data_IF_070982465261
#
_entry.id   IF_070982465261
#
_cell.length_a   1.000
_cell.length_b   1.000
_cell.length_c   1.000
_cell.angle_alpha   90.00
_cell.angle_beta   90.00
_cell.angle_gamma   90.00
#
_symmetry.space_group_name_H-M   'P 1'
#
loop_
_entity.id
_entity.type
_entity.pdbx_description
1 polymer ?
#
# COMPACT_ATOMS: atom_id res chain seq x y z
N UNK A 1 47.34 -35.04 51.08
CA UNK A 1 47.01 -34.08 49.63
C UNK A 1 46.03 -33.93 48.68
N UNK A 2 45.79 -32.70 48.52
CA UNK A 2 44.41 -32.38 47.95
C UNK A 2 44.80 -31.59 47.00
N UNK A 3 43.72 -32.75 45.58
CA UNK A 3 43.27 -32.18 44.58
C UNK A 3 42.68 -31.40 44.36
N UNK A 4 43.47 -30.23 44.26
CA UNK A 4 42.24 -28.99 43.87
C UNK A 4 41.53 -29.12 42.06
N UNK A 5 40.17 -29.65 42.27
CA UNK A 5 39.32 -29.73 41.02
C UNK A 5 38.64 -28.05 41.07
N UNK A 6 39.74 -27.66 39.38
CA UNK A 6 39.25 -26.74 38.80
C UNK A 6 37.26 -26.85 37.72
N UNK A 7 36.59 -26.00 38.24
CA UNK A 7 35.95 -26.17 37.11
C UNK A 7 36.06 -25.01 36.24
N UNK A 8 35.30 -26.03 34.83
CA UNK A 8 35.84 -26.02 33.44
C UNK A 8 34.91 -24.00 33.47
N UNK A 9 35.81 -22.78 33.46
CA UNK A 9 35.08 -21.74 32.58
C UNK A 9 34.22 -21.79 31.77
N UNK A 10 32.55 -22.04 31.91
CA UNK A 10 31.64 -22.10 30.85
C UNK A 10 31.68 -20.29 30.66
N UNK A 11 31.41 -20.57 29.07
CA UNK A 11 30.82 -19.63 28.03
C UNK A 11 31.48 -17.69 28.28
N UNK A 12 32.57 -17.26 27.91
CA UNK A 12 32.80 -16.41 27.37
C UNK A 12 31.42 -16.13 25.79
N UNK A 13 30.98 -15.31 26.52
CA UNK A 13 30.04 -14.31 25.28
C UNK A 13 31.29 -13.97 23.93
N UNK A 14 30.83 -14.52 23.05
CA UNK A 14 31.63 -14.12 21.63
C UNK A 14 31.52 -13.02 21.41
N UNK A 15 32.07 -12.31 20.69
CA UNK A 15 32.05 -10.92 20.04
C UNK A 15 31.28 -10.59 19.35
N UNK A 16 30.41 -9.39 20.02
CA UNK A 16 29.01 -9.12 19.29
C UNK A 16 29.40 -9.03 18.23
N UNK A 17 28.21 -9.99 17.51
CA UNK A 17 28.20 -10.31 16.00
C UNK A 17 28.32 -8.77 15.53
N UNK A 18 28.92 -8.24 14.06
CA UNK A 18 29.39 -7.16 13.76
C UNK A 18 27.56 -7.32 13.09
N UNK A 19 27.25 -5.92 12.68
CA UNK A 19 25.97 -5.95 12.16
C UNK A 19 25.98 -6.26 10.87
N UNK A 20 25.12 -7.25 10.74
CA UNK A 20 24.95 -7.40 9.34
C UNK A 20 24.37 -6.60 7.83
N UNK A 21 26.02 -6.40 7.33
CA UNK A 21 26.10 -5.51 6.15
C UNK A 21 25.05 -5.65 5.20
N UNK A 22 23.82 -5.14 4.94
CA UNK A 22 22.87 -5.45 4.21
C UNK A 22 23.41 -4.71 3.29
N UNK A 23 23.54 -5.78 1.89
CA UNK A 23 23.77 -5.24 0.38
C UNK A 23 22.96 -5.17 -0.28
N UNK A 24 22.13 -3.67 -0.68
CA UNK A 24 20.57 -3.43 -0.94
C UNK A 24 20.92 -3.30 -2.79
N UNK A 25 19.68 -4.32 -3.22
CA UNK A 25 19.38 -4.59 -5.03
C UNK A 25 19.57 -3.60 -5.47
N UNK A 26 20.27 -3.31 -6.47
CA UNK A 26 20.33 -2.38 -7.62
C UNK A 26 18.30 -1.40 -7.89
N UNK A 27 18.30 -0.39 -8.00
CA UNK A 27 17.41 -0.18 -9.11
C UNK A 27 16.78 -0.74 -10.14
N UNK A 28 17.92 -1.10 -10.73
CA UNK A 28 17.75 -1.56 -12.03
C UNK A 28 17.50 -3.50 -11.83
N UNK A 29 18.08 -3.82 -11.15
CA UNK A 29 17.07 -5.43 -10.57
C UNK A 29 15.83 -5.30 -10.09
N UNK A 30 15.26 -3.89 -9.02
CA UNK A 30 14.08 -3.78 -8.26
C UNK A 30 13.59 -3.56 -9.95
N UNK A 31 13.61 -3.50 -10.44
CA UNK A 31 12.83 -2.65 -11.83
C UNK A 31 12.36 -3.92 -12.75
N UNK A 32 13.48 -4.96 -12.83
CA UNK A 32 13.22 -5.83 -13.12
C UNK A 32 12.48 -7.01 -12.59
N UNK A 33 12.82 -7.21 -11.08
CA UNK A 33 11.44 -7.79 -10.08
C UNK A 33 10.55 -7.66 -10.15
N UNK A 34 9.83 -6.34 -10.29
CA UNK A 34 8.91 -5.41 -10.18
C UNK A 34 7.98 -5.88 -11.08
N UNK A 35 8.69 -5.81 -12.56
CA UNK A 35 7.55 -6.20 -14.43
C UNK A 35 7.56 -7.30 -14.42
N UNK A 36 8.91 -8.27 -13.36
CA UNK A 36 7.87 -9.79 -13.62
C UNK A 36 6.84 -10.22 -12.81
N UNK A 37 6.15 -9.07 -11.50
CA UNK A 37 5.54 -9.24 -11.08
C UNK A 37 4.27 -8.77 -11.57
N UNK A 38 4.33 -7.49 -11.93
CA UNK A 38 3.14 -6.70 -12.69
C UNK A 38 2.82 -7.17 -13.90
N UNK A 39 3.64 -7.64 -14.74
CA UNK A 39 3.16 -8.16 -16.04
C UNK A 39 2.01 -9.26 -15.95
N UNK A 40 1.97 -10.13 -15.03
CA UNK A 40 0.00 -10.91 -14.91
C UNK A 40 -0.94 -9.96 -14.56
N UNK A 41 -0.25 -8.98 -14.26
CA UNK A 41 -1.62 -8.11 -13.53
C UNK A 41 -2.21 -6.90 -15.47
N UNK A 42 -1.07 -6.76 -15.87
CA UNK A 42 -0.87 -5.95 -16.91
C UNK A 42 -1.85 -6.79 -18.49
N UNK A 43 -2.03 -7.85 -17.90
CA UNK A 43 -2.76 -8.78 -18.80
C UNK A 43 -4.05 -9.27 -18.50
N UNK A 44 -4.22 -8.89 -17.05
CA UNK A 44 -5.71 -9.35 -16.72
C UNK A 44 -6.46 -7.55 -16.95
N UNK A 45 -6.25 -6.82 -17.78
CA UNK A 45 -6.91 -5.28 -18.00
C UNK A 45 -6.57 -4.76 -16.65
N UNK A 46 -5.36 -4.78 -15.66
CA UNK A 46 -5.36 -3.52 -14.82
C UNK A 46 -3.97 -2.42 -15.56
N UNK A 47 -4.27 -1.32 -15.43
CA UNK A 47 -3.57 0.26 -15.82
C UNK A 47 -2.60 0.37 -14.80
N UNK A 48 -1.61 0.72 -15.20
CA UNK A 48 -0.89 1.52 -14.20
C UNK A 48 -0.95 2.62 -14.20
N UNK A 49 -1.11 3.26 -12.56
CA UNK A 49 -1.36 4.78 -12.76
C UNK A 49 0.19 5.60 -12.06
N UNK A 50 0.87 4.88 -11.33
CA UNK A 50 2.54 5.05 -11.13
C UNK A 50 3.14 4.46 -11.11
N UNK A 51 4.09 4.66 -11.26
CA UNK A 51 5.57 3.49 -11.66
C UNK A 51 6.92 4.12 -11.38
N UNK A 52 7.47 3.76 -10.52
CA UNK A 52 9.17 3.56 -10.11
C UNK A 52 9.79 2.44 -10.14
N UNK A 53 10.82 2.52 -9.47
CA UNK A 53 11.97 1.37 -9.28
C UNK A 53 11.42 -0.07 -9.13
N UNK A 54 11.08 0.88 -7.72
CA UNK A 54 10.60 -0.42 -6.50
C UNK A 54 9.37 0.07 -6.35
N UNK A 55 8.29 0.57 -6.91
CA UNK A 55 6.93 -0.01 -6.77
C UNK A 55 6.39 0.59 -8.22
N UNK A 56 5.25 0.00 -8.22
CA UNK A 56 3.95 -0.01 -9.20
C UNK A 56 2.90 0.04 -8.40
N UNK A 57 1.75 1.57 -8.71
CA UNK A 57 0.25 1.05 -8.48
C UNK A 57 -0.12 0.55 -9.87
N UNK A 58 -1.13 0.00 -9.49
CA UNK A 58 -2.18 -0.51 -10.50
C UNK A 58 -3.64 -0.36 -9.96
N UNK A 59 -4.54 -0.52 -11.04
CA UNK A 59 -5.67 0.08 -11.12
C UNK A 59 -7.05 -0.84 -11.95
N UNK A 60 -7.92 -1.28 -11.44
CA UNK A 60 -8.89 -2.31 -12.44
C UNK A 60 -10.18 -1.54 -11.48
N UNK A 61 -11.02 -1.55 -12.27
CA UNK A 61 -12.51 -0.97 -11.62
C UNK A 61 -12.71 0.12 -10.63
N UNK A 62 -12.99 -0.43 -9.80
CA UNK A 62 -12.92 -0.12 -8.31
C UNK A 62 -11.96 -0.95 -7.31
N UNK A 63 -10.71 -0.87 -8.29
CA UNK A 63 -9.59 -1.31 -6.88
C UNK A 63 -8.38 -0.83 -7.47
N UNK A 64 -7.61 -1.00 -6.40
CA UNK A 64 -6.14 -0.67 -6.86
C UNK A 64 -5.21 -1.78 -6.11
N UNK A 65 -4.07 -1.90 -6.68
CA UNK A 65 -3.06 -2.87 -6.53
C UNK A 65 -1.79 -2.24 -5.99
N UNK A 66 -1.00 -2.09 -5.04
CA UNK A 66 -0.03 -1.70 -4.80
C UNK A 66 1.32 -2.78 -5.06
N UNK A 67 2.04 -2.53 -5.71
CA UNK A 67 3.36 -3.71 -5.41
C UNK A 67 4.70 -2.80 -5.23
N UNK A 68 5.35 -3.43 -4.11
CA UNK A 68 6.29 -2.63 -3.75
C UNK A 68 7.65 -4.58 -3.62
N UNK A 69 8.42 -3.76 -4.24
CA UNK A 69 9.71 -4.85 -3.62
C UNK A 69 10.83 -3.52 -2.95
N UNK A 70 11.25 -4.51 -2.08
CA UNK A 70 12.09 -3.56 -0.55
C UNK A 70 13.31 -3.93 -1.02
N UNK A 71 14.40 -3.18 -0.09
CA UNK A 71 15.08 -2.71 -0.66
C UNK A 71 16.50 -4.40 -0.74
N UNK A 72 16.09 -5.69 0.13
CA UNK A 72 16.34 -7.20 -0.17
C UNK A 72 15.76 -7.93 -1.44
N UNK A 73 14.59 -7.44 -2.23
CA UNK A 73 14.35 -8.25 -3.39
C UNK A 73 13.31 -8.51 -3.09
N UNK A 74 12.53 -8.64 -1.65
CA UNK A 74 10.94 -9.39 -1.23
C UNK A 74 10.24 -8.14 -1.54
N UNK A 75 9.31 -8.96 -2.49
CA UNK A 75 7.93 -8.27 -3.16
C UNK A 75 6.46 -8.54 -1.83
N UNK A 76 5.78 -6.95 -2.15
CA UNK A 76 4.62 -7.00 -1.11
C UNK A 76 4.07 -6.27 -2.33
N UNK A 77 2.50 -6.94 -1.96
CA UNK A 77 1.49 -6.75 -2.65
C UNK A 77 0.41 -6.65 -1.72
N UNK A 78 -0.24 -5.17 -1.95
CA UNK A 78 -1.73 -4.52 -1.29
C UNK A 78 -2.33 -4.40 -1.88
N UNK A 79 -3.69 -5.36 -2.39
CA UNK A 79 -5.19 -5.00 -2.50
C UNK A 79 -5.45 -3.91 -1.92
N UNK A 80 -5.83 -3.11 -2.66
CA UNK A 80 -7.06 -1.83 -1.75
C UNK A 80 -8.30 -1.70 -2.39
N UNK A 81 -9.61 -1.59 -2.04
CA UNK A 81 -10.68 -1.18 -2.71
C UNK A 81 -10.52 0.70 -2.31
N UNK A 82 -11.25 1.12 -3.74
CA UNK A 82 -11.30 2.43 -4.01
C UNK A 82 -12.34 2.75 -2.00
N UNK A 83 -11.22 3.55 -1.81
CA UNK A 83 -12.02 3.89 -0.47
C UNK A 83 -13.46 4.20 -1.03
N UNK A 84 -14.54 4.13 -0.17
CA UNK A 84 -16.05 4.30 -0.24
C UNK A 84 -16.76 5.25 -0.21
N UNK A 85 -15.35 6.12 0.63
CA UNK A 85 -16.00 7.51 0.51
C UNK A 85 -15.78 8.70 -0.94
N UNK A 86 -14.81 8.32 -1.73
CA UNK A 86 -14.74 8.78 -3.19
C UNK A 86 -16.45 8.70 -3.84
N UNK A 87 -17.17 7.74 -3.62
CA UNK A 87 -18.52 7.06 -4.23
C UNK A 87 -19.62 7.62 -3.36
N UNK A 88 -19.02 7.74 -1.91
CA UNK A 88 -19.99 8.85 -0.89
C UNK A 88 -20.13 10.34 -1.33
N UNK A 89 -18.73 11.17 -1.56
CA UNK A 89 -19.03 12.09 -2.05
C UNK A 89 -20.20 12.74 -2.98
N UNK A 90 -20.04 11.75 -3.87
CA UNK A 90 -20.63 12.27 -5.45
C UNK A 90 -22.12 11.65 -4.83
N UNK A 91 -22.45 11.01 -3.96
CA UNK A 91 -23.50 11.02 -3.99
C UNK A 91 -24.20 11.81 -2.16
N UNK A 92 -23.07 11.98 -1.57
CA UNK A 92 -23.33 13.47 -0.82
C UNK A 92 -23.79 14.79 -1.75
N UNK A 93 -22.98 15.18 -3.20
CA UNK A 93 -23.50 15.90 -3.45
C UNK A 93 -24.69 15.96 -4.52
N UNK A 94 -25.06 14.78 -4.38
CA UNK A 94 -26.46 14.57 -5.22
C UNK A 94 -27.49 14.94 -4.09
N UNK A 95 -27.21 14.23 -2.76
CA UNK A 95 -28.37 14.76 -2.14
C UNK A 95 -28.35 15.86 -1.24
N UNK A 96 -27.28 16.73 -1.17
CA UNK A 96 -27.57 18.70 -0.68
C UNK A 96 -27.91 19.10 -2.07
N UNK A 97 -27.90 18.57 -3.28
CA UNK A 97 -28.20 19.11 -4.76
C UNK A 97 -30.16 19.08 -4.80
N UNK A 98 -30.59 17.51 -4.21
CA UNK A 98 -31.87 17.46 -4.31
C UNK A 98 -32.25 17.98 -3.08
N UNK A 99 -31.70 18.13 -1.56
CA UNK A 99 -32.59 18.74 -1.07
C UNK A 99 -32.48 20.04 -0.93
N UNK A 100 -31.64 20.78 -1.48
CA UNK A 100 -31.74 22.36 -1.99
C UNK A 100 -32.73 22.90 -2.51
N UNK A 101 -32.80 22.19 -3.93
CA UNK A 101 -33.55 22.15 -4.72
C UNK A 101 -35.34 22.05 -4.13
N UNK A 102 -35.39 20.65 -3.05
CA UNK A 102 -37.04 20.70 -2.67
C UNK A 102 -37.35 21.82 -1.80
N UNK A 103 -36.03 22.15 -0.91
CA UNK A 103 -36.41 23.70 -0.43
C UNK A 103 -36.64 25.17 -1.19
N UNK A 104 -36.02 24.63 -1.65
CA UNK A 104 -36.36 26.32 -2.82
C UNK A 104 -37.77 26.19 -3.30
N UNK A 105 -38.07 24.76 -3.88
CA UNK A 105 -39.39 24.47 -4.58
C UNK A 105 -40.67 24.32 -3.96
N UNK A 106 -40.43 23.96 -2.51
CA UNK A 106 -41.14 24.33 -1.39
C UNK A 106 -41.65 25.98 -0.63
N UNK A 107 -40.55 26.41 -0.88
CA UNK A 107 -40.20 28.23 -0.72
C UNK A 107 -41.66 28.69 -1.66
N UNK A 108 -40.95 28.50 -3.22
CA UNK A 108 -41.85 28.96 -4.17
C UNK A 108 -42.76 28.86 -3.94
N UNK A 109 -43.50 27.79 -4.18
CA UNK A 109 -44.91 27.84 -3.66
C UNK A 109 -45.57 27.96 -2.21
N UNK A 110 -44.96 27.97 -1.36
CA UNK A 110 -45.13 28.64 -0.31
C UNK A 110 -45.61 30.08 -0.62
N UNK A 111 -44.67 31.11 -1.19
CA UNK A 111 -45.07 32.11 -1.09
C UNK A 111 -45.60 33.00 -2.66
N UNK A 112 -46.35 31.62 -3.40
CA UNK A 112 -47.27 31.56 -4.82
C UNK A 112 -46.38 31.99 -5.78
N UNK A 113 -45.25 31.70 -5.99
CA UNK A 113 -44.67 32.38 -6.84
C UNK A 113 -44.76 31.21 -8.19
N UNK A 114 -45.02 29.92 -7.77
CA UNK A 114 -45.34 29.04 -8.89
C UNK A 114 -46.62 28.07 -7.51
#
# INVERSE_FOLDING_TARGET
MLTENTPPSGSQPGPPSEPEEIDPISPEEAAEILDNVVQPYLDDEWRVLDRSAYAARLTRGTRNLDVRVDLLGNVETQESDLTPLQDSGRLMAWVLLLTTLLVVLALATALGII
#
